data_IF_983977301315
#
_entry.id   IF_983977301315
#
_cell.length_a   1.000
_cell.length_b   1.000
_cell.length_c   1.000
_cell.angle_alpha   90.00
_cell.angle_beta   90.00
_cell.angle_gamma   90.00
#
_symmetry.space_group_name_H-M   'P 1'
#
loop_
_entity.id
_entity.type
_entity.pdbx_description
1 polymer ?
#
# COMPACT_ATOMS: atom_id res chain seq x y z
N UNK A 1 -16.96 3.39 22.69
CA UNK A 1 -17.12 2.85 21.93
C UNK A 1 -16.45 3.19 20.62
N UNK A 2 -15.12 2.46 20.46
CA UNK A 2 -14.66 2.64 19.37
C UNK A 2 -14.95 2.11 17.68
N UNK A 3 -15.82 2.86 17.13
CA UNK A 3 -16.07 2.55 15.73
C UNK A 3 -14.51 2.44 14.90
N UNK A 4 -14.14 0.99 14.97
CA UNK A 4 -13.19 0.69 14.49
C UNK A 4 -14.08 0.02 13.77
N UNK A 5 -14.21 0.49 12.25
CA UNK A 5 -14.83 0.79 11.05
C UNK A 5 -14.80 -0.65 10.82
N UNK A 6 -15.19 -1.75 10.65
CA UNK A 6 -14.93 -3.14 10.21
C UNK A 6 -14.95 -2.78 8.66
N UNK A 7 -13.83 -2.83 8.51
CA UNK A 7 -13.01 -2.22 7.29
C UNK A 7 -13.00 -3.59 6.20
N UNK A 8 -13.66 -3.86 5.98
CA UNK A 8 -13.48 -5.45 4.96
C UNK A 8 -12.81 -5.29 4.11
N UNK A 9 -11.48 -5.66 3.53
CA UNK A 9 -11.19 -5.51 1.58
C UNK A 9 -11.54 -6.71 1.48
N UNK A 10 -11.99 -6.77 0.19
CA UNK A 10 -12.11 -7.81 -1.24
C UNK A 10 -10.73 -8.26 -1.45
N UNK A 11 -10.04 -9.45 -1.43
CA UNK A 11 -8.77 -9.95 -2.18
C UNK A 11 -9.28 -9.74 -3.78
N UNK A 12 -8.62 -8.75 -4.11
CA UNK A 12 -8.64 -8.98 -5.98
C UNK A 12 -8.39 -10.17 -6.55
N UNK A 13 -7.90 -11.22 -5.90
CA UNK A 13 -7.34 -12.81 -6.51
C UNK A 13 -8.43 -13.69 -6.16
N UNK A 14 -8.99 -13.98 -5.15
CA UNK A 14 -9.88 -14.83 -5.09
C UNK A 14 -10.87 -14.34 -4.36
N UNK A 15 -11.65 -12.87 -3.89
CA UNK A 15 -12.82 -12.70 -4.39
C UNK A 15 -13.03 -12.93 -2.27
N UNK A 16 -12.60 -13.01 -1.70
CA UNK A 16 -12.49 -13.52 -0.21
C UNK A 16 -12.48 -12.00 0.52
N UNK A 17 -13.63 -11.97 1.14
CA UNK A 17 -13.11 -10.87 2.42
C UNK A 17 -12.05 -11.05 3.25
N UNK A 18 -11.16 -9.72 3.75
CA UNK A 18 -10.45 -10.35 4.55
C UNK A 18 -10.30 -8.78 5.71
N UNK A 19 -9.37 -9.20 6.46
CA UNK A 19 -9.14 -7.83 7.29
C UNK A 19 -8.28 -6.91 6.46
N UNK A 20 -8.38 -5.41 6.83
CA UNK A 20 -7.30 -4.28 5.94
C UNK A 20 -5.49 -4.42 6.98
N UNK A 21 -6.00 -5.18 7.99
CA UNK A 21 -4.71 -5.15 8.75
C UNK A 21 -3.45 -6.36 7.97
N UNK A 22 -3.93 -6.97 7.46
CA UNK A 22 -3.24 -8.32 6.95
C UNK A 22 -2.59 -7.60 5.55
N UNK A 23 -1.13 -7.87 5.25
CA UNK A 23 -0.48 -7.59 4.15
C UNK A 23 -0.94 -8.73 3.07
N UNK A 24 -1.16 -9.78 3.60
CA UNK A 24 -1.45 -11.43 2.78
C UNK A 24 -2.66 -12.14 2.94
N UNK A 25 -3.54 -12.34 1.73
CA UNK A 25 -4.48 -12.80 2.18
C UNK A 25 -4.33 -14.49 2.34
N UNK A 26 -5.53 -14.97 3.73
CA UNK A 26 -4.81 -16.16 4.35
C UNK A 26 -5.31 -17.28 3.30
N UNK A 27 -6.30 -17.14 2.42
CA UNK A 27 -6.51 -18.14 1.59
C UNK A 27 -5.85 -18.33 0.56
N UNK A 28 -5.45 -17.69 -0.44
CA UNK A 28 -4.90 -17.46 -1.90
C UNK A 28 -3.46 -17.09 -1.68
N UNK A 29 -2.78 -16.90 -0.21
CA UNK A 29 -1.19 -16.16 -0.37
C UNK A 29 -1.28 -14.83 -1.08
N UNK A 30 -1.99 -14.46 -1.67
CA UNK A 30 -1.81 -13.14 -2.77
C UNK A 30 -1.98 -11.88 -1.55
N UNK A 31 -1.19 -10.76 -2.09
CA UNK A 31 -0.43 -9.39 -1.40
C UNK A 31 -1.95 -8.72 -1.84
N UNK A 32 -2.59 -8.51 -0.74
CA UNK A 32 -3.55 -7.32 -0.65
C UNK A 32 -3.11 -5.96 -0.81
N UNK A 33 -2.02 -5.11 -0.15
CA UNK A 33 -1.35 -4.12 -0.95
C UNK A 33 -0.56 -4.30 -1.63
N UNK A 34 -0.98 -3.62 -2.98
CA UNK A 34 0.17 -3.33 -3.94
C UNK A 34 1.74 -2.43 -2.96
N UNK A 35 2.58 -2.99 -3.39
CA UNK A 35 3.75 -1.81 -3.09
C UNK A 35 3.36 -0.21 -3.34
N UNK A 36 4.19 0.63 -2.49
CA UNK A 36 3.40 1.77 -2.50
C UNK A 36 4.25 2.31 -3.87
N UNK A 37 3.64 3.30 -4.40
CA UNK A 37 4.09 3.86 -5.32
C UNK A 37 5.76 4.58 -4.95
N UNK A 38 6.66 4.71 -5.96
CA UNK A 38 7.99 5.31 -5.40
C UNK A 38 7.81 6.63 -5.59
N UNK A 39 7.66 7.46 -4.71
CA UNK A 39 7.55 8.51 -4.15
C UNK A 39 9.08 9.58 -4.56
N UNK A 40 8.89 10.39 -5.86
CA UNK A 40 10.11 11.16 -5.72
C UNK A 40 10.43 11.95 -4.39
N UNK A 41 11.97 11.74 -3.87
CA UNK A 41 12.20 12.42 -2.44
C UNK A 41 11.94 13.74 -3.45
N UNK A 42 11.16 14.25 -2.22
CA UNK A 42 11.26 15.80 -2.15
C UNK A 42 12.50 17.14 -2.29
N UNK A 43 13.15 17.58 -3.51
CA UNK A 43 14.61 18.12 -3.35
C UNK A 43 15.26 17.71 -4.25
N UNK A 44 14.52 16.93 -5.53
CA UNK A 44 15.42 16.70 -6.69
C UNK A 44 15.40 17.50 -7.74
N UNK A 45 14.60 18.70 -7.62
CA UNK A 45 14.58 19.55 -8.65
C UNK A 45 15.43 20.71 -8.21
N UNK A 46 16.69 20.55 -7.25
CA UNK A 46 17.10 21.94 -7.17
C UNK A 46 18.08 22.06 -6.80
N UNK A 47 19.28 20.98 -7.18
CA UNK A 47 21.01 20.58 -7.61
C UNK A 47 21.13 20.97 -8.99
N UNK A 48 20.96 22.78 -9.68
CA UNK A 48 21.76 22.84 -10.91
C UNK A 48 23.17 22.01 -10.67
N UNK A 49 24.06 21.95 -11.84
CA UNK A 49 25.26 21.35 -11.73
C UNK A 49 26.04 23.11 -11.01
N UNK A 50 26.82 22.46 -9.77
CA UNK A 50 27.73 24.06 -10.13
C UNK A 50 29.06 23.59 -10.91
N UNK A 51 28.90 24.19 -11.41
CA UNK A 51 30.01 24.19 -12.81
C UNK A 51 31.01 24.81 -12.00
N UNK A 52 32.40 24.04 -11.92
CA UNK A 52 33.59 24.30 -11.66
C UNK A 52 34.58 25.15 -12.41
#
# INVERSE_FOLDING_TARGET
MTSGADLFVVCKQCGSEVSPYITECPYCGSRLRRRAPKLPRAGAASRAPRKA
#
